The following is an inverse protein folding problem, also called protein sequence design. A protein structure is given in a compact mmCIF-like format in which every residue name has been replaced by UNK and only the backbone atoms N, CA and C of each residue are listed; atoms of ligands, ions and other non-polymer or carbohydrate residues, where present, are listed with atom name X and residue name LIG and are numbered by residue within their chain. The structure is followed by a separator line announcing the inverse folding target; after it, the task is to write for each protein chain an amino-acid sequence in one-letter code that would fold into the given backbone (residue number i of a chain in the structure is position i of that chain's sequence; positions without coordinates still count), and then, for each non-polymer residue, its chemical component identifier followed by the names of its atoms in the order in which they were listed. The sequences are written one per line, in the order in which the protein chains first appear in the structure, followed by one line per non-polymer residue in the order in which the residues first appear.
data_IF_278017025225
#
_entry.id   IF_278017025225
#
_cell.length_a   1.000
_cell.length_b   1.000
_cell.length_c   1.000
_cell.angle_alpha   90.00
_cell.angle_beta   90.00
_cell.angle_gamma   90.00
#
_symmetry.space_group_name_H-M   'P 1'
#
loop_
_entity.id
_entity.type
_entity.pdbx_description
1 polymer ?
#
# COMPACT_ATOMS: atom_id res chain seq x y z
N UNK A 1 -26.48 -3.31 4.19
CA UNK A 1 -26.08 -4.63 2.66
C UNK A 1 -24.87 -4.48 2.28
N UNK A 2 -24.71 -6.02 2.50
CA UNK A 2 -23.49 -6.03 1.48
C UNK A 2 -22.95 -5.88 0.66
N UNK A 3 -21.69 -5.16 -0.08
CA UNK A 3 -21.91 -4.72 -1.48
C UNK A 3 -20.32 -5.72 -1.78
N UNK A 4 -20.19 -5.40 -3.17
CA UNK A 4 -18.50 -5.65 -3.71
C UNK A 4 -17.55 -4.58 -3.44
N UNK A 5 -16.60 -5.06 -2.48
CA UNK A 5 -15.48 -4.11 -2.24
C UNK A 5 -15.04 -3.80 -3.63
N UNK A 6 -14.48 -2.41 -3.51
CA UNK A 6 -14.05 -1.70 -4.81
C UNK A 6 -12.57 -0.72 -4.02
N UNK A 7 -11.63 -0.84 -4.88
CA UNK A 7 -10.48 -0.39 -5.14
C UNK A 7 -9.73 0.79 -5.69
N UNK A 8 -9.30 1.85 -5.29
CA UNK A 8 -9.16 2.95 -6.07
C UNK A 8 -7.47 2.71 -6.81
N UNK A 9 -7.66 2.75 -7.81
CA UNK A 9 -6.57 1.98 -8.76
C UNK A 9 -5.37 2.66 -8.24
N UNK A 10 -4.00 2.38 -7.82
CA UNK A 10 -2.54 2.72 -7.88
C UNK A 10 -2.46 3.44 -9.17
N UNK A 11 -1.62 4.74 -9.24
CA UNK A 11 -0.58 5.94 -10.02
C UNK A 11 0.46 5.90 -9.58
N UNK A 12 1.14 5.82 -10.83
CA UNK A 12 2.78 6.09 -11.03
C UNK A 12 3.09 7.68 -11.18
N UNK A 13 4.38 7.49 -10.56
CA UNK A 13 5.32 9.11 -11.09
C UNK A 13 6.52 8.97 -10.91
N UNK A 14 7.13 9.17 -12.71
CA UNK A 14 8.48 9.00 -12.60
C UNK A 14 9.22 10.20 -12.55
N UNK A 15 9.90 10.38 -12.01
CA UNK A 15 10.48 11.71 -11.83
C UNK A 15 11.57 11.84 -13.28
N UNK A 16 11.91 13.23 -13.58
CA UNK A 16 12.70 13.19 -14.87
C UNK A 16 13.84 12.59 -14.58
N UNK A 17 14.95 12.59 -13.86
CA UNK A 17 16.17 12.25 -13.32
C UNK A 17 16.24 10.05 -13.13
N UNK A 18 14.62 9.69 -13.15
CA UNK A 18 15.30 8.60 -13.22
C UNK A 18 15.53 7.63 -14.46
N UNK A 19 14.83 8.54 -15.64
CA UNK A 19 15.48 8.52 -17.42
C UNK A 19 16.88 8.95 -17.51
N UNK A 20 17.41 9.22 -17.15
CA UNK A 20 18.79 10.47 -16.95
C UNK A 20 19.65 8.66 -16.38
N UNK A 21 18.85 8.54 -15.16
CA UNK A 21 19.84 7.17 -14.64
C UNK A 21 19.55 5.90 -15.29
N UNK A 22 18.08 5.60 -15.76
CA UNK A 22 18.04 4.22 -16.36
C UNK A 22 18.67 4.09 -18.36
N UNK A 23 19.23 5.62 -18.53
CA UNK A 23 19.95 5.88 -19.77
C UNK A 23 21.53 5.22 -19.19
N UNK A 24 22.13 6.04 -18.36
CA UNK A 24 22.90 6.01 -17.57
C UNK A 24 23.67 4.49 -17.38
N UNK A 25 22.34 3.86 -16.88
CA UNK A 25 22.37 2.09 -16.28
C UNK A 25 22.28 1.28 -17.63
N UNK A 26 21.38 2.03 -18.74
CA UNK A 26 21.84 1.16 -20.21
C UNK A 26 23.11 0.95 -20.78
N UNK A 27 23.78 2.13 -20.82
CA UNK A 27 25.00 2.68 -21.46
C UNK A 27 26.12 1.86 -20.61
N UNK A 28 25.70 1.72 -19.28
CA UNK A 28 27.38 1.57 -18.80
C UNK A 28 27.30 -0.09 -18.26
N UNK A 29 26.25 -0.14 -17.44
CA UNK A 29 25.92 -1.71 -16.82
C UNK A 29 25.00 -2.30 -18.15
N UNK A 30 23.77 -2.62 -17.94
CA UNK A 30 23.33 -3.76 -18.89
C UNK A 30 23.34 -3.47 -20.35
N UNK A 31 24.12 -2.76 -21.16
CA UNK A 31 24.40 -2.79 -22.54
C UNK A 31 23.11 -3.13 -23.23
N UNK A 32 23.50 -4.68 -23.80
CA UNK A 32 22.20 -4.77 -24.64
C UNK A 32 21.50 -6.53 -23.61
N UNK A 33 21.98 -6.30 -22.35
CA UNK A 33 20.86 -7.34 -21.31
C UNK A 33 19.78 -6.56 -21.21
N UNK A 34 18.49 -8.08 -21.71
CA UNK A 34 16.88 -7.18 -20.99
C UNK A 34 16.74 -8.26 -20.04
N UNK A 35 17.92 -8.75 -19.11
CA UNK A 35 17.77 -9.24 -17.81
C UNK A 35 16.70 -8.21 -17.27
N UNK A 36 15.40 -8.75 -16.09
CA UNK A 36 15.09 -8.05 -15.38
C UNK A 36 16.33 -7.36 -14.23
N UNK A 37 15.77 -5.99 -13.82
CA UNK A 37 16.40 -5.65 -12.90
C UNK A 37 15.48 -4.99 -11.72
N UNK A 38 16.28 -5.05 -10.61
CA UNK A 38 15.68 -4.69 -9.64
C UNK A 38 15.65 -2.85 -9.18
N UNK A 39 14.50 -2.43 -8.71
CA UNK A 39 14.20 -0.99 -8.37
C UNK A 39 13.44 -0.58 -7.49
N UNK A 40 13.86 0.52 -6.69
CA UNK A 40 13.37 0.72 -5.45
C UNK A 40 11.84 1.98 -5.95
N UNK A 41 10.68 1.70 -5.59
CA UNK A 41 9.86 2.91 -5.54
C UNK A 41 9.51 3.15 -4.05
N UNK A 42 8.53 4.22 -3.67
CA UNK A 42 8.05 4.48 -2.21
C UNK A 42 6.79 4.96 -2.65
N UNK A 43 5.89 5.09 -1.83
CA UNK A 43 4.65 5.75 -1.60
C UNK A 43 4.42 6.11 -0.24
N UNK A 44 3.18 6.87 0.04
CA UNK A 44 2.45 7.57 1.32
C UNK A 44 1.45 7.30 1.19
N UNK A 45 0.68 7.57 2.34
CA UNK A 45 -0.72 7.62 2.68
C UNK A 45 -1.46 8.77 1.98
N UNK A 46 -2.33 8.47 1.13
CA UNK A 46 -3.52 9.57 0.13
C UNK A 46 -4.15 10.55 0.97
N UNK A 47 -4.35 11.62 0.53
CA UNK A 47 -4.93 13.10 1.55
C UNK A 47 -5.96 13.69 1.28
N UNK A 48 -6.65 14.54 1.21
CA UNK A 48 -7.92 15.36 0.53
C UNK A 48 -7.57 16.48 1.76
N UNK A 49 -6.80 17.49 0.39
CA UNK A 49 -6.58 18.91 0.75
C UNK A 49 -7.40 20.03 0.90
N UNK A 50 -7.61 20.56 2.06
CA UNK A 50 -9.15 21.69 1.81
C UNK A 50 -8.17 22.93 1.07
N UNK A 51 -8.80 22.87 -0.06
CA UNK A 51 -9.28 24.16 -1.19
C UNK A 51 -9.75 25.14 -0.85
N UNK A 52 -9.51 26.46 -0.07
CA UNK A 52 -10.51 27.34 -0.46
C UNK A 52 -10.98 28.16 -1.52
N UNK A 53 -11.92 27.70 -1.75
CA UNK A 53 -12.25 28.70 -3.05
C UNK A 53 -12.25 30.21 -2.69
N UNK A 54 -12.49 31.15 -3.49
CA UNK A 54 -13.18 32.67 -3.30
C UNK A 54 -13.89 32.87 -2.70
N UNK A 55 -14.23 34.03 -1.57
CA UNK A 55 -14.85 34.22 -0.63
C UNK A 55 -16.49 33.95 -0.48
N UNK A 56 -17.37 33.50 -1.00
CA UNK A 56 -18.30 32.73 -0.85
C UNK A 56 -17.98 31.18 -0.98
N UNK A 57 -17.43 30.55 -1.60
CA UNK A 57 -17.62 28.86 -1.95
C UNK A 57 -17.27 28.14 0.08
N UNK A 58 -18.06 27.24 0.23
CA UNK A 58 -17.66 26.28 0.83
C UNK A 58 -16.22 25.81 0.50
N UNK A 59 -15.21 25.75 1.92
CA UNK A 59 -13.82 25.24 1.26
C UNK A 59 -13.97 23.91 0.95
N UNK A 60 -13.75 23.58 -0.21
CA UNK A 60 -13.86 22.04 -1.05
C UNK A 60 -12.48 21.53 -0.46
N UNK A 61 -12.80 20.00 -0.08
CA UNK A 61 -11.46 19.10 0.26
C UNK A 61 -11.42 18.27 -1.54
N UNK A 62 -10.35 18.46 -1.76
CA UNK A 62 -9.88 17.91 -2.88
C UNK A 62 -8.87 16.51 -2.73
N UNK A 63 -9.48 15.61 -3.30
CA UNK A 63 -8.72 13.84 -3.41
C UNK A 63 -7.58 14.09 -4.37
N UNK A 64 -6.32 14.35 -3.56
CA UNK A 64 -4.74 13.72 -4.12
C UNK A 64 -4.67 12.66 -3.80
N UNK A 65 -4.24 11.62 -4.87
CA UNK A 65 -4.19 10.15 -4.76
C UNK A 65 -2.49 10.09 -4.76
N UNK A 66 -2.28 9.41 -3.15
CA UNK A 66 -0.50 8.86 -3.14
C UNK A 66 -0.22 8.54 -4.77
N UNK A 67 1.12 8.78 -5.42
CA UNK A 67 1.93 7.90 -6.24
C UNK A 67 3.00 7.12 -5.91
N UNK A 68 3.09 5.97 -6.72
CA UNK A 68 4.29 5.62 -6.51
C UNK A 68 5.39 6.17 -7.14
N UNK A 69 6.44 6.72 -6.53
CA UNK A 69 7.30 7.67 -6.79
C UNK A 69 8.61 6.80 -7.27
N UNK A 70 9.33 7.06 -8.53
CA UNK A 70 10.54 6.19 -8.86
C UNK A 70 11.24 7.20 -8.99
N UNK A 71 13.03 7.66 -8.57
CA UNK A 71 13.47 8.76 -8.73
C UNK A 71 15.34 7.95 -9.29
N UNK A 72 16.05 8.91 -9.47
CA UNK A 72 17.14 8.70 -9.76
C UNK A 72 18.23 7.31 -8.86
N UNK A 73 18.14 7.60 -7.67
CA UNK A 73 18.79 6.23 -6.88
C UNK A 73 17.88 5.74 -6.87
N UNK A 74 16.74 4.72 -7.46
CA UNK A 74 15.94 3.91 -7.29
C UNK A 74 17.09 2.55 -7.77
N UNK A 75 17.85 2.18 -8.26
CA UNK A 75 18.95 1.46 -8.18
C UNK A 75 19.71 1.28 -6.84
N UNK A 76 20.18 2.32 -6.56
CA UNK A 76 20.86 2.44 -5.24
C UNK A 76 20.36 1.70 -3.94
N UNK A 77 19.12 2.26 -4.30
CA UNK A 77 18.02 2.31 -3.47
C UNK A 77 17.44 0.72 -2.73
N UNK A 78 17.55 0.01 -4.19
CA UNK A 78 17.28 -1.35 -4.31
C UNK A 78 18.66 -1.85 -3.61
N UNK A 79 19.52 -1.87 -3.67
CA UNK A 79 20.49 -2.74 -2.81
C UNK A 79 20.52 -1.61 -1.21
N UNK A 80 19.41 -1.10 -0.70
CA UNK A 80 20.11 -0.99 0.59
C UNK A 80 20.38 0.08 0.77
N UNK A 81 21.17 1.03 0.11
CA UNK A 81 22.12 1.76 0.36
C UNK A 81 21.62 3.45 0.57
N UNK A 82 19.78 3.85 0.95
CA UNK A 82 19.20 4.97 0.75
C UNK A 82 18.40 4.66 2.34
N UNK A 83 18.42 6.24 2.73
CA UNK A 83 17.33 6.37 4.25
C UNK A 83 16.11 6.82 3.53
N UNK A 84 15.17 5.84 3.81
CA UNK A 84 13.78 6.33 3.63
C UNK A 84 13.23 7.38 4.09
N UNK A 85 12.56 7.46 3.38
CA UNK A 85 11.59 9.25 3.75
C UNK A 85 10.83 8.48 4.62
N UNK A 86 10.62 9.69 6.27
CA UNK A 86 9.30 9.74 7.78
C UNK A 86 8.20 9.57 6.64
N UNK A 87 7.48 8.06 7.01
CA UNK A 87 5.89 8.09 6.42
C UNK A 87 6.29 7.86 5.31
N UNK A 88 6.63 7.27 4.38
CA UNK A 88 7.07 6.82 2.73
C UNK A 88 7.48 5.53 3.22
N UNK A 89 6.97 4.52 2.13
CA UNK A 89 6.69 2.95 2.26
C UNK A 89 7.15 2.78 0.95
N UNK A 90 8.32 2.19 1.26
CA UNK A 90 9.55 2.00 0.14
C UNK A 90 8.81 0.17 -0.54
N UNK A 91 8.84 -0.22 -1.48
CA UNK A 91 8.53 -1.11 -2.72
C UNK A 91 9.44 -1.43 -3.16
N UNK A 92 9.57 -2.94 -3.98
CA UNK A 92 10.61 -3.24 -4.84
C UNK A 92 9.65 -3.26 -6.33
N UNK A 93 10.46 -2.79 -6.93
CA UNK A 93 10.09 -3.13 -8.15
C UNK A 93 10.74 -3.57 -9.21
N UNK A 94 10.43 -4.59 -10.67
CA UNK A 94 11.02 -5.20 -11.19
C UNK A 94 10.90 -4.41 -12.52
N UNK A 95 12.28 -4.29 -13.20
CA UNK A 95 12.47 -3.20 -14.16
C UNK A 95 13.09 -4.06 -15.63
N UNK A 96 11.80 -4.28 -16.36
CA UNK A 96 12.47 -4.43 -17.73
C UNK A 96 12.16 -3.93 -19.22
N UNK A 97 13.48 -3.35 -19.21
CA UNK A 97 14.13 -2.71 -19.99
C UNK A 97 14.32 -3.11 -21.88
N UNK A 98 13.74 -2.87 -22.77
CA UNK A 98 14.01 -3.34 -24.21
C UNK A 98 15.02 -2.85 -24.38
N UNK A 99 15.63 -3.64 -25.78
CA UNK A 99 16.37 -3.11 -26.59
C UNK A 99 15.62 -2.42 -27.62
N UNK A 100 14.85 -2.82 -27.87
CA UNK A 100 14.13 -2.09 -29.55
C UNK A 100 12.07 -1.49 -28.80
N UNK A 101 11.79 -1.00 -29.69
CA UNK A 101 10.15 -0.77 -29.67
C UNK A 101 9.34 -2.17 -29.97
N UNK A 102 9.75 -2.62 -30.91
CA UNK A 102 9.10 -3.94 -31.23
C UNK A 102 9.08 -5.00 -30.48
N UNK A 103 10.49 -5.09 -29.56
CA UNK A 103 10.02 -5.96 -28.28
C UNK A 103 9.29 -5.09 -27.35
N UNK A 104 9.36 -4.31 -27.12
CA UNK A 104 8.80 -3.53 -26.02
C UNK A 104 6.79 -3.93 -26.41
N UNK A 105 6.45 -3.25 -27.88
CA UNK A 105 4.88 -3.81 -28.19
C UNK A 105 4.65 -5.29 -27.83
N UNK A 106 5.52 -6.08 -28.35
CA UNK A 106 5.01 -7.33 -28.17
C UNK A 106 4.99 -8.56 -27.15
N UNK A 107 6.10 -7.46 -26.35
CA UNK A 107 6.30 -8.19 -24.76
C UNK A 107 4.82 -8.79 -24.24
N UNK A 108 4.67 -9.88 -23.94
CA UNK A 108 3.58 -10.55 -23.30
C UNK A 108 3.39 -10.07 -22.07
N UNK A 109 2.55 -8.93 -21.79
CA UNK A 109 2.10 -8.21 -20.47
C UNK A 109 1.41 -9.45 -19.95
N UNK A 110 0.47 -10.17 -19.93
CA UNK A 110 -0.10 -10.85 -19.07
C UNK A 110 0.56 -11.98 -18.49
N UNK A 111 1.84 -12.42 -19.02
CA UNK A 111 3.12 -13.35 -18.63
C UNK A 111 3.86 -12.57 -17.35
N UNK A 112 4.34 -11.16 -17.75
CA UNK A 112 4.98 -10.67 -16.70
C UNK A 112 4.10 -10.57 -15.40
N UNK A 113 2.78 -10.13 -15.57
CA UNK A 113 1.80 -10.13 -14.03
C UNK A 113 1.58 -11.69 -13.99
N UNK A 114 1.72 -12.84 -14.47
CA UNK A 114 1.30 -13.71 -13.78
C UNK A 114 2.43 -14.85 -13.07
N UNK A 115 3.42 -14.00 -13.84
CA UNK A 115 4.83 -14.78 -13.05
C UNK A 115 5.08 -13.17 -11.53
N UNK A 116 4.89 -12.21 -11.85
CA UNK A 116 4.88 -11.21 -10.39
C UNK A 116 3.95 -12.21 -9.56
N UNK A 117 2.79 -12.12 -9.62
CA UNK A 117 1.49 -12.60 -8.53
C UNK A 117 1.93 -13.78 -8.23
N UNK A 118 2.49 -14.77 -9.09
CA UNK A 118 3.10 -16.31 -8.80
C UNK A 118 4.10 -16.03 -7.63
N UNK A 119 4.85 -14.96 -7.69
CA UNK A 119 6.15 -14.42 -6.99
C UNK A 119 5.71 -13.53 -5.90
N UNK A 120 4.34 -12.95 -5.84
CA UNK A 120 3.62 -12.97 -4.54
C UNK A 120 3.11 -13.60 -3.47
N UNK A 121 2.57 -14.65 -4.50
CA UNK A 121 1.81 -15.99 -4.14
C UNK A 121 2.53 -16.81 -3.27
N UNK A 122 3.74 -17.03 -3.54
CA UNK A 122 5.26 -17.99 -2.80
C UNK A 122 5.83 -16.68 -1.53
N UNK A 123 5.70 -15.52 -2.05
CA UNK A 123 5.86 -14.81 -0.60
C UNK A 123 4.83 -15.07 0.91
N UNK A 124 4.06 -15.17 0.11
CA UNK A 124 2.67 -15.36 1.05
C UNK A 124 2.48 -17.01 1.62
N UNK A 125 2.52 -17.45 0.79
CA UNK A 125 3.00 -19.41 1.24
C UNK A 125 4.31 -19.53 2.36
N UNK A 126 5.56 -18.81 1.73
CA UNK A 126 6.78 -19.29 2.69
C UNK A 126 7.09 -18.34 3.94
N UNK A 127 5.37 -17.54 4.14
CA UNK A 127 5.94 -16.41 5.04
C UNK A 127 6.67 -15.56 5.30
N UNK A 128 7.37 -15.41 4.47
CA UNK A 128 8.24 -14.34 4.03
C UNK A 128 7.33 -13.13 3.80
N UNK A 129 6.21 -12.94 3.09
CA UNK A 129 5.35 -11.81 2.83
C UNK A 129 4.93 -11.30 4.24
N UNK A 130 5.08 -12.39 5.42
CA UNK A 130 4.76 -12.19 6.96
C UNK A 130 5.75 -10.75 7.50
N UNK A 131 7.05 -11.71 7.29
CA UNK A 131 8.00 -11.12 7.98
C UNK A 131 8.59 -9.66 7.02
N UNK A 132 8.05 -9.47 5.69
CA UNK A 132 8.71 -8.74 5.09
C UNK A 132 7.68 -8.27 4.46
N UNK A 133 6.71 -6.87 4.61
CA UNK A 133 5.36 -6.91 4.22
C UNK A 133 5.38 -6.42 2.30
N UNK A 134 6.49 -5.74 2.57
CA UNK A 134 6.72 -4.87 1.38
C UNK A 134 6.90 -5.85 -0.23
N UNK A 135 6.94 -7.40 0.07
CA UNK A 135 6.68 -8.52 -0.84
C UNK A 135 5.62 -8.40 -1.24
N UNK A 136 4.30 -7.90 -0.54
CA UNK A 136 2.57 -7.79 -1.14
C UNK A 136 2.91 -6.72 -2.28
N UNK A 137 3.47 -5.88 -2.48
CA UNK A 137 3.77 -4.59 -3.39
C UNK A 137 4.44 -4.39 -3.87
N UNK A 138 4.74 -5.51 -5.13
CA UNK A 138 5.92 -5.32 -5.86
C UNK A 138 5.07 -4.53 -7.00
N UNK A 139 6.21 -3.68 -8.10
CA UNK A 139 5.35 -2.68 -8.87
C UNK A 139 6.21 -3.24 -10.23
N UNK A 140 5.78 -3.44 -11.76
CA UNK A 140 6.77 -3.90 -12.51
C UNK A 140 6.67 -2.44 -13.59
N UNK A 141 7.61 -2.03 -13.90
CA UNK A 141 7.95 -1.19 -14.92
C UNK A 141 8.89 -1.91 -16.22
N UNK A 142 7.77 -2.07 -17.28
CA UNK A 142 8.28 -1.96 -18.96
C UNK A 142 8.22 -0.87 -19.25
N UNK A 143 9.91 -0.59 -19.96
CA UNK A 143 10.22 0.34 -20.81
C UNK A 143 11.09 -0.39 -22.11
N UNK A 144 11.45 1.14 -22.99
CA UNK A 144 12.25 0.93 -23.70
C UNK A 144 13.02 2.33 -24.07
N UNK A 145 14.18 2.88 -24.04
CA UNK A 145 14.70 3.96 -23.79
C UNK A 145 15.22 3.78 -25.14
N UNK A 146 14.98 4.73 -25.82
CA UNK A 146 15.40 5.10 -27.60
C UNK A 146 16.48 6.43 -27.22
N UNK A 147 17.59 6.12 -27.17
CA UNK A 147 18.52 6.91 -26.60
C UNK A 147 19.29 7.92 -27.82
N UNK A 148 18.57 7.71 -28.92
CA UNK A 148 19.22 8.60 -29.81
C UNK A 148 18.30 9.37 -30.11
N UNK A 149 16.88 9.44 -29.18
CA UNK A 149 15.68 10.66 -29.73
C UNK A 149 15.32 11.06 -28.50
N UNK A 150 16.18 10.47 -27.34
CA UNK A 150 15.54 11.06 -25.42
C UNK A 150 14.25 10.66 -25.43
N UNK A 151 13.69 9.69 -26.23
CA UNK A 151 12.57 9.29 -25.77
C UNK A 151 12.41 8.02 -25.28
N UNK A 152 11.62 7.84 -23.89
CA UNK A 152 10.98 6.89 -22.95
C UNK A 152 10.23 6.13 -23.04
N UNK A 153 9.55 5.43 -23.36
CA UNK A 153 8.54 4.58 -23.58
C UNK A 153 8.30 3.73 -22.17
N UNK A 154 7.47 3.85 -21.48
CA UNK A 154 7.02 2.99 -20.57
C UNK A 154 5.52 2.72 -20.33
N UNK A 155 5.41 1.74 -19.06
CA UNK A 155 4.42 1.02 -18.68
C UNK A 155 4.23 0.76 -17.46
N UNK A 156 3.93 0.89 -16.31
CA UNK A 156 3.74 0.73 -14.92
C UNK A 156 2.53 -0.53 -14.67
N UNK A 157 2.93 -1.47 -13.81
CA UNK A 157 1.98 -2.10 -13.32
C UNK A 157 1.89 -2.11 -12.34
N UNK A 158 1.17 -2.51 -11.40
CA UNK A 158 0.84 -2.83 -9.34
C UNK A 158 0.32 -4.33 -9.72
N UNK A 159 0.87 -5.39 -9.57
CA UNK A 159 0.09 -6.67 -9.85
C UNK A 159 -0.08 -6.78 -8.23
N UNK A 160 -2.06 -7.44 -8.86
CA UNK A 160 -2.47 -7.63 -7.72
C UNK A 160 -3.06 -8.68 -7.95
N UNK A 161 -3.30 -9.78 -6.90
CA UNK A 161 -4.19 -11.32 -7.09
C UNK A 161 -5.38 -11.02 -6.82
N UNK A 162 -6.43 -11.34 -7.33
CA UNK A 162 -7.73 -10.99 -8.05
C UNK A 162 -8.62 -12.51 -6.93
N UNK A 163 -9.49 -12.44 -6.00
CA UNK A 163 -10.66 -13.21 -5.82
C UNK A 163 -11.55 -13.15 -6.56
N UNK A 164 -11.82 -14.56 -6.52
CA UNK A 164 -13.08 -14.86 -7.40
C UNK A 164 -14.39 -15.91 -6.76
N UNK A 165 -15.05 -15.68 -5.86
CA UNK A 165 -15.48 -14.71 -5.85
C UNK A 165 -14.70 -13.16 -4.78
N UNK A 166 -15.30 -12.01 -5.16
CA UNK A 166 -14.94 -10.69 -4.79
C UNK A 166 -15.10 -10.75 -3.73
N UNK A 167 -14.07 -10.09 -2.53
CA UNK A 167 -14.53 -9.82 -0.92
C UNK A 167 -15.42 -8.75 -1.28
N UNK A 168 -16.31 -9.05 0.26
CA UNK A 168 -17.16 -8.13 -0.02
C UNK A 168 -17.10 -6.89 1.48
N UNK A 169 -17.75 -5.74 0.96
CA UNK A 169 -17.59 -4.93 2.28
C UNK A 169 -18.94 -5.33 2.90
N UNK A 170 -19.25 -4.89 4.75
CA UNK A 170 -20.13 -5.64 4.92
C UNK A 170 -20.87 -3.97 5.53
N UNK A 171 -20.76 -3.22 5.86
CA UNK A 171 -21.37 -1.71 6.27
C UNK A 171 -20.39 -0.37 5.59
N UNK A 172 -20.86 0.57 5.26
CA UNK A 172 -20.06 1.81 5.12
C UNK A 172 -18.74 1.86 5.37
N UNK A 173 -17.49 2.58 5.19
CA UNK A 173 -16.19 2.83 5.39
C UNK A 173 -16.69 3.77 6.65
N UNK A 174 -16.21 3.93 7.63
CA UNK A 174 -16.41 4.48 8.58
C UNK A 174 -14.94 5.28 9.38
N UNK A 175 -15.42 7.08 9.35
CA UNK A 175 -13.63 7.00 10.03
C UNK A 175 -13.35 6.46 11.23
N UNK A 176 -12.13 6.51 11.08
CA UNK A 176 -10.70 5.85 12.63
C UNK A 176 -11.41 6.71 13.40
N UNK A 177 -11.40 7.97 13.39
CA UNK A 177 -12.38 8.79 14.58
C UNK A 177 -13.50 8.86 14.98
N UNK A 178 -14.10 7.61 14.79
CA UNK A 178 -15.30 6.89 15.22
C UNK A 178 -15.35 5.38 15.57
N UNK A 179 -13.89 5.18 15.87
CA UNK A 179 -13.41 4.28 16.50
C UNK A 179 -12.79 3.88 17.36
N UNK A 180 -12.40 5.41 18.04
CA UNK A 180 -11.68 6.08 19.18
C UNK A 180 -12.27 6.94 20.44
N UNK A 181 -12.75 6.37 21.48
CA UNK A 181 -13.10 6.63 22.86
C UNK A 181 -12.58 8.22 22.92
N UNK A 182 -11.28 8.71 23.02
CA UNK A 182 -10.33 9.94 22.90
C UNK A 182 -9.84 10.67 21.83
N UNK A 183 -9.47 11.75 21.59
CA UNK A 183 -8.93 12.49 20.74
C UNK A 183 -7.16 12.27 20.61
N UNK A 184 -6.99 11.96 22.04
CA UNK A 184 -5.60 11.68 22.83
C UNK A 184 -5.18 10.31 22.40
N UNK A 185 -6.17 9.60 22.02
CA UNK A 185 -5.87 7.79 21.28
C UNK A 185 -5.88 8.20 19.97
N UNK A 186 -5.86 8.80 19.28
CA UNK A 186 -5.55 9.18 17.89
C UNK A 186 -4.24 9.05 17.87
N UNK A 187 -3.70 10.65 18.71
CA UNK A 187 -2.48 10.71 18.71
C UNK A 187 -1.69 9.94 19.19
N UNK A 188 -2.07 9.17 20.10
CA UNK A 188 -0.98 7.79 20.80
C UNK A 188 -0.90 7.00 19.50
N UNK A 189 -1.78 6.19 18.81
CA UNK A 189 -1.57 6.00 17.49
C UNK A 189 -0.51 5.79 16.31
N UNK A 190 -0.35 7.38 15.93
CA UNK A 190 0.10 7.96 15.05
C UNK A 190 1.81 7.79 15.85
N UNK A 191 2.41 8.35 17.20
CA UNK A 191 3.03 8.15 17.85
C UNK A 191 3.47 6.56 18.04
N UNK A 192 2.80 5.86 18.20
CA UNK A 192 3.39 4.49 18.43
C UNK A 192 3.54 3.81 17.29
N UNK A 193 2.65 4.09 15.84
CA UNK A 193 3.57 3.61 14.40
C UNK A 193 3.96 4.21 14.15
N UNK A 194 4.85 5.63 13.99
CA UNK A 194 6.13 6.43 14.18
C UNK A 194 7.10 5.84 14.46
N UNK A 195 7.03 5.48 15.65
CA UNK A 195 7.72 4.82 16.57
C UNK A 195 8.47 3.76 16.72
N UNK A 196 7.61 2.79 15.36
CA UNK A 196 7.50 0.79 15.30
C UNK A 196 8.42 1.16 13.90
N UNK A 197 8.88 -0.16 13.70
CA UNK A 197 9.65 -0.61 12.61
C UNK A 197 8.51 -1.12 11.21
N UNK A 198 6.96 -1.03 11.63
CA UNK A 198 6.02 -1.03 11.10
C UNK A 198 5.79 0.08 9.96
N UNK A 199 6.43 1.35 10.45
CA UNK A 199 6.43 2.63 9.83
C UNK A 199 7.16 2.81 8.30
N UNK A 200 7.98 1.64 8.42
CA UNK A 200 8.29 1.54 7.13
C UNK A 200 8.08 0.80 6.20
N UNK A 201 7.73 0.05 6.71
CA UNK A 201 7.18 -1.76 5.97
C UNK A 201 5.55 -1.69 5.31
N UNK A 202 4.70 -0.36 6.12
CA UNK A 202 4.05 -0.36 5.68
C UNK A 202 2.65 -0.63 5.78
N UNK A 203 2.69 -2.22 6.38
CA UNK A 203 1.55 -2.74 6.51
C UNK A 203 1.67 -3.52 8.52
N UNK A 204 0.67 -3.53 8.84
CA UNK A 204 0.88 -3.49 10.68
C UNK A 204 -0.53 -4.46 10.64
N UNK A 205 -0.46 -4.69 12.55
CA UNK A 205 -2.05 -5.11 13.14
C UNK A 205 -1.90 -3.73 14.24
N UNK A 206 -2.74 -3.94 14.35
CA UNK A 206 -3.14 -3.09 15.75
C UNK A 206 -4.41 -3.48 16.23
N UNK A 207 -4.35 -2.95 17.67
CA UNK A 207 -5.45 -3.10 18.59
C UNK A 207 -5.74 -1.94 19.47
N UNK A 208 -6.81 -1.47 19.55
CA UNK A 208 -7.60 -0.27 20.27
C UNK A 208 -8.51 -1.33 21.26
N UNK A 209 -7.39 -0.26 22.73
CA UNK A 209 -8.23 -0.87 23.96
C UNK A 209 -8.73 0.88 24.86
N UNK A 210 -9.66 0.47 24.92
CA UNK A 210 -10.43 2.22 25.60
C UNK A 210 -10.60 2.45 26.87
N UNK A 211 -10.39 1.39 27.48
CA UNK A 211 -10.67 1.20 28.82
C UNK A 211 -8.91 1.74 28.85
N UNK A 212 -7.80 1.54 28.66
CA UNK A 212 -6.74 1.78 28.97
C UNK A 212 -6.24 3.18 28.71
N UNK A 213 -6.00 4.26 29.49
CA UNK A 213 -5.79 5.42 29.39
C UNK A 213 -4.57 5.31 28.76
N UNK A 214 -3.42 5.04 29.52
CA UNK A 214 -2.06 5.02 29.11
C UNK A 214 -1.52 4.71 28.18
N UNK A 215 -2.11 3.42 27.43
CA UNK A 215 -1.74 2.93 26.38
C UNK A 215 -3.00 2.34 25.64
N UNK A 216 -3.20 2.90 25.07
CA UNK A 216 -4.88 2.34 24.41
C UNK A 216 -4.57 1.99 22.79
N UNK A 217 -2.77 1.70 22.70
CA UNK A 217 -3.18 0.87 21.34
C UNK A 217 -2.08 0.04 21.12
N UNK A 218 -1.81 -1.00 20.70
CA UNK A 218 -0.87 -1.78 21.11
C UNK A 218 -0.79 -1.65 19.19
N UNK A 219 0.39 -1.36 18.40
CA UNK A 219 0.78 -1.71 16.93
C UNK A 219 1.92 -2.94 16.91
N UNK A 220 1.79 -3.82 15.73
CA UNK A 220 2.73 -4.48 15.22
C UNK A 220 3.17 -5.06 14.74
N UNK A 221 4.09 -5.94 14.16
CA UNK A 221 4.01 -5.99 12.73
C UNK A 221 3.35 -7.62 12.55
N UNK A 222 3.07 -7.52 11.27
CA UNK A 222 2.10 -8.88 10.42
C UNK A 222 2.51 -10.17 11.13
N UNK A 223 3.56 -10.50 11.35
CA UNK A 223 3.85 -11.66 12.72
C UNK A 223 3.61 -12.28 14.36
N UNK A 224 3.10 -10.57 14.44
CA UNK A 224 2.22 -10.43 15.74
C UNK A 224 0.68 -10.50 15.03
N UNK A 225 0.28 -11.11 14.04
CA UNK A 225 -1.40 -11.03 14.35
C UNK A 225 -1.84 -12.44 15.18
N UNK A 226 -1.64 -13.01 15.95
CA UNK A 226 -1.93 -14.06 16.80
C UNK A 226 -2.23 -13.60 17.65
N UNK A 227 -1.10 -12.41 18.64
CA UNK A 227 -1.23 -12.40 19.78
C UNK A 227 -1.99 -10.39 19.94
N UNK A 228 -1.52 -9.92 18.68
CA UNK A 228 -2.74 -8.33 18.79
C UNK A 228 -4.30 -8.80 18.41
N UNK A 229 -4.35 -9.62 17.09
CA UNK A 229 -5.38 -10.21 16.74
C UNK A 229 -6.25 -10.89 17.07
N UNK A 230 -5.40 -12.00 17.84
CA UNK A 230 -5.90 -13.19 18.62
C UNK A 230 -6.62 -13.51 19.73
N UNK A 231 -6.10 -11.89 20.89
CA UNK A 231 -6.36 -11.88 22.00
C UNK A 231 -7.87 -11.76 21.93
N UNK A 232 -8.38 -12.51 23.24
CA UNK A 232 -9.61 -12.32 23.56
C UNK A 232 -10.42 -11.19 23.18
N UNK A 233 -11.60 -11.00 23.14
CA UNK A 233 -12.57 -9.95 22.91
C UNK A 233 -12.57 -9.10 24.08
N UNK A 234 -11.85 -8.51 24.18
CA UNK A 234 -11.48 -7.62 25.59
C UNK A 234 -13.06 -6.85 25.65
N UNK A 235 -13.03 -7.19 27.50
CA UNK A 235 -14.48 -7.05 27.80
C UNK A 235 -14.61 -5.83 27.98
N UNK A 236 -14.25 -4.77 27.60
CA UNK A 236 -13.68 -4.34 27.29
C UNK A 236 -14.01 -3.08 25.87
N UNK A 237 -15.01 -4.07 25.07
CA UNK A 237 -15.35 -3.21 23.64
C UNK A 237 -14.00 -2.84 22.97
N UNK A 238 -12.27 -2.73 23.35
CA UNK A 238 -11.81 -2.84 22.07
C UNK A 238 -11.76 -4.05 20.59
N UNK A 239 -11.26 -3.05 19.89
CA UNK A 239 -11.04 -4.02 18.74
C UNK A 239 -9.58 -3.91 18.22
N UNK A 240 -9.43 -5.30 17.26
CA UNK A 240 -7.98 -5.12 16.45
C UNK A 240 -8.60 -5.33 14.99
N UNK A 241 -7.41 -4.75 14.56
CA UNK A 241 -7.29 -3.72 12.97
C UNK A 241 -6.56 -4.51 12.21
N UNK A 242 -6.65 -4.91 10.83
CA UNK A 242 -5.25 -4.60 10.01
C UNK A 242 -5.69 -3.92 8.93
N UNK A 243 -3.97 -3.34 9.52
CA UNK A 243 -3.68 -1.94 8.87
C UNK A 243 -2.42 -2.07 8.22
N UNK A 244 -2.67 -1.18 6.80
CA UNK A 244 -1.40 -0.26 5.75
C UNK A 244 -1.91 0.97 5.35
N UNK A 245 -0.95 1.41 5.28
CA UNK A 245 -0.62 2.74 4.29
C UNK A 245 -1.29 2.96 3.09
N UNK A 246 -2.45 3.41 3.32
CA UNK A 246 -3.46 3.49 1.50
C UNK A 246 -2.89 4.29 1.02
N UNK A 247 -2.64 4.64 -0.34
CA UNK A 247 -2.23 5.68 -1.02
C UNK A 247 -3.76 6.40 -1.38
N UNK A 248 -4.51 5.76 -1.46
CA UNK A 248 -6.01 6.01 -1.75
C UNK A 248 -6.20 7.52 -1.27
N UNK A 249 -6.67 8.44 -1.93
CA UNK A 249 -7.56 9.59 -1.11
C UNK A 249 -9.00 9.61 -1.50
N UNK A 250 -9.67 8.61 -1.82
CA UNK A 250 -11.17 8.60 -2.05
C UNK A 250 -11.71 8.41 -0.87
N UNK A 251 -12.93 8.91 -0.18
CA UNK A 251 -13.39 9.28 1.20
C UNK A 251 -13.80 7.59 1.31
N UNK A 252 -14.24 7.05 0.56
CA UNK A 252 -14.71 5.44 0.60
C UNK A 252 -14.40 4.25 0.00
N UNK A 253 -13.41 4.14 -0.64
CA UNK A 253 -12.56 3.48 -1.35
C UNK A 253 -11.37 2.92 -0.79
N UNK A 254 -10.47 1.66 0.06
CA UNK A 254 -9.54 1.38 -0.11
C UNK A 254 -8.60 1.48 -1.36
N UNK A 255 -7.71 2.08 -1.08
CA UNK A 255 -6.30 1.70 -2.15
C UNK A 255 -6.12 0.16 -2.51
N UNK A 256 -5.24 0.28 -4.13
CA UNK A 256 -4.98 -0.80 -4.49
C UNK A 256 -4.05 -1.94 -3.70
N UNK A 257 -3.11 -1.53 -2.92
CA UNK A 257 -2.40 -2.48 -2.03
C UNK A 257 -3.10 -3.21 -1.10
N UNK A 258 -4.65 -3.22 -0.73
CA UNK A 258 -5.81 -3.67 0.09
C UNK A 258 -5.73 -5.05 -0.83
N UNK A 259 -5.53 -5.36 -1.98
CA UNK A 259 -6.16 -6.59 -2.72
C UNK A 259 -5.17 -7.82 -2.52
N UNK A 260 -3.41 -7.44 -2.21
CA UNK A 260 -2.31 -8.33 -2.08
C UNK A 260 -2.58 -8.89 -0.46
N UNK A 261 -2.85 -7.66 0.77
CA UNK A 261 -2.99 -7.73 2.37
C UNK A 261 -3.80 -8.85 2.21
N UNK A 262 -5.46 -8.90 1.49
CA UNK A 262 -6.54 -10.04 1.77
C UNK A 262 -6.31 -11.08 1.29
N UNK A 263 -5.69 -11.58 -0.03
CA UNK A 263 -4.65 -12.11 -0.18
C UNK A 263 -4.01 -12.84 0.85
N UNK A 264 -3.24 -12.04 1.80
CA UNK A 264 -1.99 -12.49 2.57
C UNK A 264 -3.05 -13.05 3.74
N UNK A 265 -4.20 -12.53 4.02
CA UNK A 265 -5.18 -12.74 5.44
C UNK A 265 -5.94 -13.67 5.06
N UNK A 266 -6.16 -14.26 3.56
CA UNK A 266 -7.22 -15.37 3.63
C UNK A 266 -5.67 -16.66 3.33
N UNK A 267 -5.11 -16.92 3.05
CA UNK A 267 -4.03 -18.41 3.16
C UNK A 267 -3.21 -17.89 4.72
N UNK A 268 -2.73 -16.85 5.41
CA UNK A 268 -2.18 -16.80 6.41
C UNK A 268 -3.43 -17.15 7.94
N UNK A 269 -4.53 -16.62 8.03
CA UNK A 269 -5.43 -16.88 9.38
C UNK A 269 -6.76 -16.94 8.66
N UNK A 270 -7.29 -17.94 7.90
CA UNK A 270 -7.78 -18.29 7.36
C UNK A 270 -9.49 -18.45 8.22
N UNK A 271 -9.26 -18.34 9.78
CA UNK A 271 -10.04 -17.80 10.48
C UNK A 271 -10.79 -16.61 10.87
N UNK A 272 -9.96 -15.59 10.29
CA UNK A 272 -10.48 -14.63 9.91
C UNK A 272 -11.30 -13.92 8.90
N UNK A 273 -12.50 -14.43 8.97
CA UNK A 273 -13.28 -14.53 7.78
C UNK A 273 -13.98 -12.78 7.78
N UNK A 274 -14.12 -12.09 9.09
CA UNK A 274 -14.65 -10.71 9.20
C UNK A 274 -13.54 -9.70 9.80
N UNK A 275 -13.16 -9.13 8.92
CA UNK A 275 -12.15 -8.39 9.85
C UNK A 275 -12.31 -6.68 9.54
N UNK A 276 -11.54 -6.06 10.30
CA UNK A 276 -11.74 -4.65 10.45
C UNK A 276 -10.30 -4.22 9.76
N UNK A 277 -9.95 -4.09 8.39
CA UNK A 277 -9.04 -3.12 7.51
C UNK A 277 -9.11 -1.28 7.99
N UNK A 278 -7.95 -1.52 8.42
CA UNK A 278 -7.52 0.31 8.81
C UNK A 278 -6.33 0.84 7.70
N UNK A 279 -7.16 1.75 6.63
CA UNK A 279 -6.79 2.17 5.68
C UNK A 279 -5.86 3.53 6.38
N UNK A 280 -4.68 3.34 6.20
CA UNK A 280 -4.21 4.35 7.21
C UNK A 280 -3.64 5.20 6.18
N UNK A 281 -3.99 6.32 6.32
CA UNK A 281 -3.78 7.59 5.55
C UNK A 281 -2.89 9.04 5.79
N UNK A 282 -2.70 8.96 6.98
CA UNK A 282 -2.43 10.10 8.03
C UNK A 282 -0.76 9.93 8.33
N UNK A 283 0.23 9.12 7.33
CA UNK A 283 1.35 9.04 7.60
C UNK A 283 1.85 10.34 7.41
N UNK A 284 2.00 11.46 6.92
CA UNK A 284 2.03 12.55 6.53
C UNK A 284 1.75 13.25 7.94
N UNK A 285 1.42 13.16 8.44
CA UNK A 285 0.79 13.71 10.17
C UNK A 285 1.89 13.41 10.43
N UNK A 286 2.71 12.53 10.61
CA UNK A 286 3.84 12.03 11.23
C UNK A 286 4.90 13.02 10.91
N UNK A 287 5.38 13.54 9.90
CA UNK A 287 6.26 14.60 9.56
C UNK A 287 5.98 16.13 9.93
N UNK A 288 4.98 16.62 10.22
CA UNK A 288 4.60 17.62 11.24
C UNK A 288 4.70 17.70 12.45
N UNK A 289 5.09 18.65 12.75
CA UNK A 289 5.45 19.03 14.63
C UNK A 289 4.37 18.74 15.27
N UNK A 290 4.62 18.62 16.70
CA UNK A 290 3.49 18.39 17.38
C UNK A 290 2.04 19.31 17.18
N UNK A 291 1.40 18.90 16.32
CA UNK A 291 -0.49 19.66 16.34
C UNK A 291 -1.10 18.99 17.60
N UNK A 292 -2.20 20.26 18.03
CA UNK A 292 -2.95 19.39 18.92
C UNK A 292 -3.81 18.69 18.86
N UNK A 293 -4.50 17.71 19.72
CA UNK A 293 -5.40 16.60 19.44
C UNK A 293 -6.55 16.69 18.62
N UNK A 294 -7.17 17.82 18.86
CA UNK A 294 -8.21 18.43 18.62
C UNK A 294 -8.23 18.67 16.96
N UNK A 295 -7.37 19.29 16.40
CA UNK A 295 -6.83 19.31 14.86
C UNK A 295 -6.78 17.94 14.38
N UNK A 296 -5.79 17.39 14.75
CA UNK A 296 -5.33 16.38 14.26
C UNK A 296 -7.01 15.01 13.45
N UNK A 297 -8.03 15.13 14.72
CA UNK A 297 -9.19 14.55 15.00
C UNK A 297 -9.52 15.26 13.28
N UNK A 298 -9.58 16.49 12.96
CA UNK A 298 -10.11 16.75 12.12
C UNK A 298 -9.11 17.28 10.54
N UNK A 299 -8.11 16.76 10.59
CA UNK A 299 -6.99 16.27 10.33
C UNK A 299 -7.44 14.57 9.21
N UNK A 300 -7.85 13.70 10.50
CA UNK A 300 -7.91 12.24 10.39
C UNK A 300 -8.42 12.24 8.53
N UNK A 301 -7.98 11.42 8.24
CA UNK A 301 -8.10 10.83 6.47
C UNK A 301 -8.30 9.30 6.56
N UNK A 302 -7.70 8.89 7.74
CA UNK A 302 -7.47 6.68 7.99
C UNK A 302 -9.75 6.80 7.95
N UNK A 303 -9.25 5.69 7.16
CA UNK A 303 -11.09 5.13 7.30
C UNK A 303 -11.20 3.56 8.07
N UNK A 304 -11.71 3.04 8.34
CA UNK A 304 -11.95 1.43 8.97
C UNK A 304 -13.14 0.71 7.97
N UNK A 305 -12.70 -0.16 7.02
CA UNK A 305 -13.49 -1.21 6.32
C UNK A 305 -13.98 -2.15 7.14
N UNK A 306 -14.88 -2.93 7.07
CA UNK A 306 -15.08 -3.99 7.47
C UNK A 306 -15.22 -5.04 6.32
N UNK A 307 -14.54 -5.80 6.55
CA UNK A 307 -14.57 -6.67 5.38
C UNK A 307 -14.67 -8.14 5.68
N UNK A 308 -15.66 -8.66 4.34
CA UNK A 308 -16.14 -10.40 4.46
C UNK A 308 -14.73 -11.01 3.53
N UNK A 309 -14.07 -11.61 4.28
CA UNK A 309 -13.39 -12.03 3.56
C UNK A 309 -13.63 -13.73 2.67
N UNK A 310 -13.44 -13.70 1.56
CA UNK A 310 -13.54 -14.92 0.89
C UNK A 310 -13.08 -16.13 1.14
N UNK A 311 -13.29 -17.21 1.73
CA UNK A 311 -12.52 -18.51 2.17
C UNK A 311 -11.53 -18.78 1.09
N UNK A 312 -10.86 -19.44 0.79
CA UNK A 312 -9.82 -20.00 0.02
C UNK A 312 -10.89 -20.96 -0.79
N UNK A 313 -11.60 -21.99 0.27
CA UNK A 313 -12.60 -23.06 -0.49
C UNK A 313 -13.47 -22.76 -1.60
N UNK A 314 -13.52 -21.52 -1.29
CA UNK A 314 -14.80 -20.90 -1.88
C UNK A 314 -14.67 -20.33 -3.37
N UNK A 315 -13.11 -20.17 -3.90
CA UNK A 315 -12.37 -19.48 -4.92
C UNK A 315 -12.36 -20.61 -6.18
N UNK A 316 -13.25 -19.92 -7.07
CA UNK A 316 -13.10 -20.77 -8.64
C UNK A 316 -11.84 -20.88 -9.42
N UNK A 317 -11.05 -20.70 -9.44
CA UNK A 317 -9.95 -20.62 -10.32
C UNK A 317 -8.37 -19.95 -9.35
N UNK A 318 -7.35 -20.49 -10.41
CA UNK A 318 -6.49 -20.43 -9.52
C UNK A 318 -6.07 -18.46 -9.92
N UNK A 319 -6.02 -17.79 -9.03
CA UNK A 319 -5.47 -16.64 -9.00
C UNK A 319 -5.14 -15.57 -9.66
N UNK A 320 -6.28 -15.20 -10.92
CA UNK A 320 -6.11 -14.01 -11.49
C UNK A 320 -5.55 -12.69 -11.03
N UNK A 321 -4.20 -12.03 -11.89
CA UNK A 321 -3.55 -11.30 -11.49
C UNK A 321 -4.12 -9.89 -12.56
N UNK A 322 -3.97 -8.74 -12.22
CA UNK A 322 -4.16 -7.19 -12.48
C UNK A 322 -3.47 -6.34 -11.97
N UNK A 323 -3.13 -5.52 -13.08
CA UNK A 323 -2.84 -4.11 -12.10
C UNK A 323 -2.00 -3.22 -13.28
N UNK A 324 -2.33 -3.83 -14.42
CA UNK A 324 -1.43 -2.32 -15.85
C UNK A 324 -2.29 -1.14 -15.42
N UNK A 325 -1.75 -0.04 -15.47
CA UNK A 325 -1.65 1.23 -15.32
C UNK A 325 -2.59 2.32 -16.84
#
# INVERSE_FOLDING_TARGET
MSETLRFEAFSSMVEPEFWSGLAHHKLHSARLDTARTLVRGEFSGGRRHAVRGNSAEPTQRLAVPARLRVNQGAWEAAQGNTQQQAGAVGVNGYLHNTNTIEEFKKRDKGELLRDAGAEILEAIRSGRATQTPELLWPFLLLSFADLKKYHFYHWFAFPAVTADPPDMATEAPAPLSSFVSRSSDLEHLLTTFAGSSVCAQGAFVARYYPSNVDNPWRVGPLSEWSEIYGSDKAEDGGIALLGFVDPSSHSTRPGWPLRNMLTWLRHCHPEATNVNILCFRDTALLAGGTVDSATLVQQCESIVVRVNVTPVASLTSECQVSGWE
#
